data_IF_509888890386
#
_entry.id   IF_509888890386
#
_cell.length_a   1.000
_cell.length_b   1.000
_cell.length_c   1.000
_cell.angle_alpha   90.00
_cell.angle_beta   90.00
_cell.angle_gamma   90.00
#
_symmetry.space_group_name_H-M   'P 1'
#
loop_
_entity.id
_entity.type
_entity.pdbx_description
1 polymer ?
#
# COMPACT_ATOMS: atom_id res chain seq x y z
N UNK A 1 -17.32 -19.34 25.67
CA UNK A 1 -17.61 -18.84 25.10
C UNK A 1 -16.86 -17.24 24.52
N UNK A 2 -17.15 -17.03 23.72
CA UNK A 2 -16.33 -16.05 22.78
C UNK A 2 -17.18 -14.68 22.97
N UNK A 3 -16.48 -13.82 23.38
CA UNK A 3 -18.20 -12.91 23.98
C UNK A 3 -17.93 -12.02 21.85
N UNK A 4 -19.11 -11.82 22.07
CA UNK A 4 -19.66 -11.35 20.72
C UNK A 4 -18.96 -10.18 20.86
N UNK A 5 -17.94 -9.65 19.71
CA UNK A 5 -17.65 -8.47 19.50
C UNK A 5 -18.11 -7.57 18.90
N UNK A 6 -18.89 -6.48 19.70
CA UNK A 6 -19.17 -5.09 19.87
C UNK A 6 -18.33 -4.26 18.31
N UNK A 7 -19.05 -3.90 16.90
CA UNK A 7 -18.76 -3.29 16.00
C UNK A 7 -19.74 -2.45 15.47
N UNK A 8 -18.65 -1.39 15.46
CA UNK A 8 -19.63 -0.37 14.51
C UNK A 8 -18.81 -0.45 13.32
N UNK A 9 -20.03 -0.61 12.11
CA UNK A 9 -19.58 -0.55 10.61
C UNK A 9 -20.04 1.06 10.40
N UNK A 10 -19.19 1.52 9.46
CA UNK A 10 -19.37 2.92 9.51
C UNK A 10 -18.71 2.66 7.86
N UNK A 11 -20.08 3.31 6.67
CA UNK A 11 -19.55 4.10 5.50
C UNK A 11 -18.89 5.21 5.43
N UNK A 12 -17.94 5.49 5.03
CA UNK A 12 -17.86 6.91 4.88
C UNK A 12 -17.87 7.83 3.27
N UNK A 13 -18.23 8.93 3.46
CA UNK A 13 -18.54 9.71 2.50
C UNK A 13 -17.69 10.77 2.87
N UNK A 14 -17.97 11.66 1.64
CA UNK A 14 -16.87 13.12 2.09
C UNK A 14 -17.89 14.14 2.77
N UNK A 15 -19.34 14.24 3.01
CA UNK A 15 -20.01 14.97 3.28
C UNK A 15 -20.22 14.57 4.98
N UNK A 16 -20.95 13.19 5.01
CA UNK A 16 -21.53 12.06 5.22
C UNK A 16 -21.02 10.77 5.97
N UNK A 17 -21.73 10.27 6.70
CA UNK A 17 -20.91 9.17 7.52
C UNK A 17 -22.70 8.07 7.63
N UNK A 18 -22.61 7.41 7.04
CA UNK A 18 -23.55 6.13 7.23
C UNK A 18 -22.86 5.03 8.18
N UNK A 19 -23.71 5.08 9.61
CA UNK A 19 -23.34 4.15 10.61
C UNK A 19 -24.22 3.17 11.43
N UNK A 20 -23.81 2.14 11.22
CA UNK A 20 -24.71 0.96 11.77
C UNK A 20 -23.88 0.63 13.06
N UNK A 21 -24.34 0.91 14.29
CA UNK A 21 -24.19 0.39 15.58
C UNK A 21 -24.27 -0.92 16.22
N UNK A 22 -23.41 -1.41 17.02
CA UNK A 22 -23.69 -2.88 17.68
C UNK A 22 -24.95 -3.41 17.69
N UNK A 23 -25.98 -3.03 17.72
CA UNK A 23 -27.41 -3.29 18.23
C UNK A 23 -28.18 -3.19 16.84
N UNK A 24 -27.13 -3.02 16.01
CA UNK A 24 -28.41 -2.77 14.83
C UNK A 24 -28.79 -1.03 14.17
N UNK A 25 -28.74 -0.31 15.24
CA UNK A 25 -29.20 0.70 14.92
C UNK A 25 -28.30 1.58 14.05
N UNK A 26 -29.02 1.97 13.04
CA UNK A 26 -28.07 2.80 11.83
C UNK A 26 -28.50 4.59 12.45
N UNK A 27 -27.54 5.26 11.77
CA UNK A 27 -27.53 6.32 12.18
C UNK A 27 -26.53 7.28 11.11
N UNK A 28 -27.13 8.26 10.16
CA UNK A 28 -26.51 9.27 9.13
C UNK A 28 -26.78 10.66 9.85
N UNK A 29 -25.20 10.78 10.14
CA UNK A 29 -24.48 11.87 10.23
C UNK A 29 -23.56 12.85 9.22
N UNK A 30 -23.65 13.87 9.46
CA UNK A 30 -22.24 14.50 8.52
C UNK A 30 -20.88 14.10 9.37
N UNK A 31 -19.98 14.00 8.01
CA UNK A 31 -18.89 13.84 8.25
C UNK A 31 -18.14 15.36 8.87
N UNK A 32 -18.42 15.41 9.49
CA UNK A 32 -17.85 16.92 10.22
C UNK A 32 -16.86 16.58 11.73
N UNK A 33 -15.39 17.19 12.14
CA UNK A 33 -15.13 17.17 13.64
C UNK A 33 -16.06 17.02 14.56
N UNK A 34 -17.12 17.51 14.82
CA UNK A 34 -17.50 17.80 16.01
C UNK A 34 -18.54 16.23 15.86
N UNK A 35 -19.13 15.39 15.06
CA UNK A 35 -20.14 14.45 14.61
C UNK A 35 -19.28 13.50 14.58
N UNK A 36 -17.96 13.51 14.37
CA UNK A 36 -16.67 12.51 14.76
C UNK A 36 -16.57 12.18 15.66
N UNK A 37 -16.40 12.92 16.36
CA UNK A 37 -16.05 13.12 18.15
C UNK A 37 -16.89 12.53 18.94
N UNK A 38 -18.20 12.86 18.75
CA UNK A 38 -19.52 12.31 19.54
C UNK A 38 -19.21 10.80 18.72
N UNK A 39 -19.32 10.26 17.76
CA UNK A 39 -19.39 9.58 17.45
C UNK A 39 -18.27 7.98 18.30
N UNK A 40 -16.98 8.82 18.12
CA UNK A 40 -16.20 7.74 18.46
C UNK A 40 -16.04 7.79 19.84
N UNK A 41 -16.38 8.75 21.04
CA UNK A 41 -16.87 8.93 22.09
C UNK A 41 -18.04 7.43 22.38
N UNK A 42 -18.89 7.57 21.57
CA UNK A 42 -19.96 6.40 21.85
C UNK A 42 -19.08 4.82 21.51
N UNK A 43 -18.65 5.07 20.70
CA UNK A 43 -18.44 3.65 20.37
C UNK A 43 -17.01 3.70 21.60
N UNK A 44 -16.53 4.44 21.85
CA UNK A 44 -15.16 4.11 23.21
C UNK A 44 -15.99 3.90 24.67
N UNK A 45 -17.31 3.96 25.02
CA UNK A 45 -17.80 3.64 25.70
C UNK A 45 -18.83 2.82 26.07
N UNK A 46 -18.91 2.05 24.39
CA UNK A 46 -19.71 0.51 23.86
C UNK A 46 -18.57 -0.29 24.02
N UNK A 47 -17.32 0.39 24.53
CA UNK A 47 -15.81 -1.04 24.15
C UNK A 47 -15.91 -1.68 22.73
N UNK A 48 -16.57 -0.75 21.92
CA UNK A 48 -16.50 -1.33 20.35
C UNK A 48 -15.55 -1.04 19.58
N UNK A 49 -15.15 -2.12 18.31
CA UNK A 49 -14.26 -1.89 17.47
C UNK A 49 -15.17 -1.12 16.40
N UNK A 50 -14.15 0.38 15.54
CA UNK A 50 -14.86 1.20 14.27
C UNK A 50 -14.35 0.14 13.13
N UNK A 51 -15.21 0.13 12.37
CA UNK A 51 -14.85 -0.81 11.27
C UNK A 51 -15.29 0.42 10.23
N UNK A 52 -14.52 0.20 8.84
CA UNK A 52 -14.36 1.10 7.90
C UNK A 52 -14.10 0.56 6.57
N UNK A 53 -14.39 1.26 5.56
CA UNK A 53 -13.77 0.50 4.55
C UNK A 53 -12.80 1.98 3.60
N UNK A 54 -11.48 1.51 2.80
CA UNK A 54 -10.64 2.58 2.60
C UNK A 54 -11.12 2.66 1.48
N UNK A 55 -11.98 4.02 1.39
CA UNK A 55 -12.98 5.17 0.43
C UNK A 55 -11.91 6.26 0.15
N UNK A 56 -10.61 6.19 0.43
CA UNK A 56 -10.03 7.45 -0.02
C UNK A 56 -9.53 8.46 1.04
N UNK A 57 -9.70 9.65 0.75
CA UNK A 57 -8.77 10.56 1.99
C UNK A 57 -9.35 10.55 3.15
N UNK A 58 -11.02 10.88 2.90
CA UNK A 58 -12.38 10.82 3.91
C UNK A 58 -12.10 10.31 4.88
N UNK A 59 -11.73 8.78 5.06
CA UNK A 59 -11.41 8.08 6.47
C UNK A 59 -10.64 8.33 7.50
N UNK A 60 -9.74 9.50 6.63
CA UNK A 60 -8.33 9.37 7.49
C UNK A 60 -8.61 10.41 8.65
N UNK A 61 -9.44 11.81 8.94
CA UNK A 61 -9.98 12.16 9.79
C UNK A 61 -10.88 11.02 11.14
N UNK A 62 -11.28 10.42 10.12
CA UNK A 62 -11.83 9.51 11.56
C UNK A 62 -11.31 8.62 11.93
N UNK A 63 -10.12 7.98 11.18
CA UNK A 63 -9.16 7.01 11.69
C UNK A 63 -8.09 7.86 12.98
N UNK A 64 -7.84 9.16 12.16
CA UNK A 64 -7.12 9.85 13.58
C UNK A 64 -7.95 10.52 14.83
N UNK A 65 -9.22 10.80 14.82
CA UNK A 65 -10.02 10.70 15.89
C UNK A 65 -10.58 9.62 16.90
N UNK A 66 -10.17 8.23 16.02
CA UNK A 66 -10.20 7.14 16.51
C UNK A 66 -8.83 6.53 17.48
N UNK A 67 -7.87 7.04 16.86
CA UNK A 67 -6.82 7.28 17.26
C UNK A 67 -6.08 7.78 18.45
N UNK A 68 -6.88 8.82 18.57
CA UNK A 68 -6.74 10.24 19.31
C UNK A 68 -7.44 9.43 20.96
N UNK A 69 -8.48 9.05 20.53
CA UNK A 69 -9.44 8.32 21.51
C UNK A 69 -8.96 6.97 22.03
N UNK A 70 -8.41 6.11 21.98
CA UNK A 70 -7.42 5.05 21.90
C UNK A 70 -8.39 4.31 21.68
N UNK A 71 -9.50 4.54 20.81
CA UNK A 71 -10.29 3.42 20.15
C UNK A 71 -9.94 2.27 19.37
N UNK A 72 -9.97 1.29 19.34
CA UNK A 72 -9.47 -0.15 18.14
C UNK A 72 -10.38 0.58 16.89
N UNK A 73 -9.58 0.37 16.01
CA UNK A 73 -9.74 0.94 14.59
C UNK A 73 -9.40 -0.28 13.50
N UNK A 74 -10.57 -0.54 12.51
CA UNK A 74 -10.61 -1.40 11.49
C UNK A 74 -10.18 -0.64 10.14
N UNK A 75 -9.54 -0.78 9.11
CA UNK A 75 -9.85 -0.57 7.79
C UNK A 75 -9.92 -1.02 6.71
N UNK A 76 -11.36 -1.71 6.15
CA UNK A 76 -11.52 -3.39 5.79
C UNK A 76 -10.78 -2.78 3.99
N UNK A 77 -11.14 -4.11 3.43
CA UNK A 77 -10.88 -4.46 2.10
C UNK A 77 -12.64 -4.19 1.60
N UNK A 78 -12.42 -3.03 0.84
CA UNK A 78 -13.94 -3.02 0.12
C UNK A 78 -14.48 -4.15 -0.90
N UNK A 79 -13.55 -4.96 -1.33
CA UNK A 79 -13.80 -6.30 -2.33
C UNK A 79 -14.35 -7.05 -1.17
N UNK A 80 -13.12 -7.78 -0.17
CA UNK A 80 -13.47 -8.27 1.38
C UNK A 80 -15.55 -8.49 1.83
N UNK A 81 -15.70 -6.49 2.11
CA UNK A 81 -17.22 -6.58 2.16
C UNK A 81 -18.05 -6.72 0.81
N UNK A 82 -17.44 -6.33 -0.15
CA UNK A 82 -18.60 -6.76 -1.54
C UNK A 82 -18.75 -8.28 -1.70
N UNK A 83 -18.08 -9.05 -1.13
CA UNK A 83 -17.98 -10.29 -1.59
C UNK A 83 -18.81 -10.95 -0.49
N UNK A 84 -18.54 -10.62 0.61
CA UNK A 84 -19.47 -10.82 1.79
C UNK A 84 -20.89 -10.50 1.68
N UNK A 85 -21.15 -9.24 1.50
CA UNK A 85 -23.05 -8.95 1.05
C UNK A 85 -22.89 -9.72 -0.20
N UNK A 86 -22.35 -10.05 -1.21
CA UNK A 86 -22.70 -11.37 -2.15
C UNK A 86 -23.25 -12.83 -1.83
N UNK A 87 -22.24 -12.99 -0.72
CA UNK A 87 -22.41 -14.29 -0.41
C UNK A 87 -23.26 -14.41 0.66
N UNK A 88 -24.18 -12.76 1.16
CA UNK A 88 -25.55 -12.91 2.24
C UNK A 88 -26.90 -12.60 0.94
N UNK A 89 -26.45 -13.17 -0.68
CA UNK A 89 -28.01 -12.53 -1.23
C UNK A 89 -28.04 -11.09 -1.83
N UNK A 90 -27.02 -10.53 -1.36
CA UNK A 90 -27.34 -8.73 -1.18
C UNK A 90 -26.80 -8.48 -2.07
N UNK A 91 -27.06 -8.06 -3.55
CA UNK A 91 -26.86 -7.44 -4.74
C UNK A 91 -26.93 -6.03 -4.92
N UNK A 92 -28.27 -5.02 -3.49
CA UNK A 92 -28.43 -4.34 -4.22
C UNK A 92 -27.23 -3.16 -2.94
N UNK A 93 -27.14 -2.09 -3.69
CA UNK A 93 -25.90 -0.84 -3.28
C UNK A 93 -26.63 0.13 -2.84
N UNK A 94 -26.86 0.33 -1.40
CA UNK A 94 -27.30 1.73 -1.17
C UNK A 94 -26.09 1.86 0.85
N UNK A 95 -26.24 3.38 0.68
CA UNK A 95 -25.25 3.76 1.49
C UNK A 95 -25.41 2.91 3.24
N UNK A 96 -26.72 2.84 3.26
CA UNK A 96 -27.12 2.40 4.56
C UNK A 96 -27.46 0.71 4.82
N UNK A 97 -27.20 -0.33 3.77
CA UNK A 97 -26.64 -1.58 3.42
C UNK A 97 -25.02 -1.43 3.45
N UNK A 98 -24.06 -0.92 2.66
CA UNK A 98 -22.88 -0.69 3.17
C UNK A 98 -22.51 -0.82 4.55
N UNK A 99 -23.25 0.32 5.51
CA UNK A 99 -23.10 0.20 6.66
C UNK A 99 -22.91 -0.90 7.52
N UNK A 100 -24.38 -1.48 7.44
CA UNK A 100 -24.47 -3.06 7.91
C UNK A 100 -23.57 -3.94 7.46
N UNK A 101 -23.31 -4.13 6.14
CA UNK A 101 -22.16 -5.10 5.83
C UNK A 101 -20.82 -4.47 6.44
N UNK A 102 -20.30 -3.58 6.96
CA UNK A 102 -19.14 -3.25 6.78
C UNK A 102 -18.82 -3.86 8.36
N UNK A 103 -20.32 -3.99 9.11
CA UNK A 103 -20.36 -4.42 10.56
C UNK A 103 -20.15 -6.16 10.55
N UNK A 104 -20.60 -6.62 9.96
CA UNK A 104 -21.17 -8.09 9.97
C UNK A 104 -20.19 -8.78 8.84
N UNK A 105 -19.29 -8.13 8.03
CA UNK A 105 -18.30 -8.84 7.40
C UNK A 105 -17.25 -8.32 8.29
N UNK A 106 -17.12 -7.25 9.29
CA UNK A 106 -15.76 -7.91 10.67
C UNK A 106 -16.45 -8.25 11.64
N UNK A 107 -17.47 -8.39 11.74
CA UNK A 107 -17.72 -9.49 12.86
C UNK A 107 -17.59 -10.82 12.52
N UNK A 108 -17.87 -11.18 11.71
CA UNK A 108 -16.99 -12.66 10.75
C UNK A 108 -15.93 -13.12 10.84
N UNK A 109 -15.22 -11.70 11.00
CA UNK A 109 -13.46 -12.03 10.88
C UNK A 109 -13.33 -13.07 11.79
N UNK A 110 -12.19 -13.71 11.89
CA UNK A 110 -11.34 -13.86 12.96
C UNK A 110 -10.42 -12.56 13.41
N UNK A 111 -10.07 -13.00 15.05
CA UNK A 111 -9.22 -11.59 15.28
C UNK A 111 -8.06 -11.55 14.72
N UNK A 112 -7.29 -12.94 14.50
CA UNK A 112 -5.87 -12.17 13.51
C UNK A 112 -6.04 -12.00 12.21
N UNK A 113 -7.62 -11.38 11.79
CA UNK A 113 -7.63 -11.64 10.77
C UNK A 113 -7.98 -9.02 10.29
N UNK A 114 -8.25 -8.51 12.04
CA UNK A 114 -8.56 -7.78 12.10
C UNK A 114 -7.07 -6.90 12.29
N UNK A 115 -6.71 -6.20 10.89
CA UNK A 115 -5.75 -5.14 11.13
C UNK A 115 -6.05 -4.03 11.58
N UNK A 116 -5.82 -3.41 12.73
CA UNK A 116 -5.80 -2.64 13.53
C UNK A 116 -4.80 -1.18 13.07
N UNK A 117 -5.53 -0.20 13.13
CA UNK A 117 -5.10 1.05 12.55
C UNK A 117 -3.53 1.14 13.47
N UNK A 118 -2.63 1.70 13.14
CA UNK A 118 -1.65 2.40 13.60
C UNK A 118 -1.36 3.98 13.59
N UNK A 119 -0.90 4.66 14.67
CA UNK A 119 -0.49 5.64 14.68
C UNK A 119 0.32 6.44 13.81
N UNK A 120 0.57 7.47 12.93
CA UNK A 120 1.30 8.08 11.78
C UNK A 120 1.77 9.08 12.33
N UNK A 121 3.56 9.14 12.57
CA UNK A 121 3.78 10.33 12.64
C UNK A 121 3.34 11.49 12.15
N UNK A 122 3.69 12.83 12.48
CA UNK A 122 3.25 14.16 11.64
C UNK A 122 3.93 13.77 10.66
N UNK A 123 5.64 14.04 10.76
CA UNK A 123 6.21 13.75 9.23
C UNK A 123 5.29 12.30 8.31
N UNK A 124 5.34 11.73 8.73
CA UNK A 124 4.55 10.69 7.93
C UNK A 124 3.34 11.00 7.30
N UNK A 125 2.43 11.56 7.72
CA UNK A 125 1.29 12.55 7.66
C UNK A 125 1.47 13.35 6.07
N UNK A 126 2.26 14.32 6.40
CA UNK A 126 2.85 15.02 5.46
C UNK A 126 3.15 14.65 4.13
N UNK A 127 4.47 13.28 4.49
CA UNK A 127 4.95 12.35 3.35
C UNK A 127 3.54 11.95 2.71
N UNK A 128 2.63 11.20 3.54
CA UNK A 128 1.38 10.59 2.56
C UNK A 128 0.84 11.72 1.31
N UNK A 129 0.46 12.77 1.89
CA UNK A 129 -0.11 14.13 1.54
C UNK A 129 0.80 14.43 0.25
N UNK A 130 2.03 15.16 0.59
CA UNK A 130 3.07 15.30 -0.69
C UNK A 130 3.28 14.31 -1.49
N UNK A 131 2.90 12.89 -1.58
CA UNK A 131 3.29 12.04 -2.00
C UNK A 131 1.81 11.37 -2.93
N UNK A 132 0.73 11.29 -2.69
CA UNK A 132 -0.35 12.00 -3.00
C UNK A 132 -0.62 13.17 -4.09
N UNK A 133 0.21 14.23 -3.67
CA UNK A 133 0.10 15.60 -4.46
C UNK A 133 0.55 15.48 -6.08
N UNK A 134 2.14 14.66 -6.04
CA UNK A 134 2.97 14.65 -6.18
C UNK A 134 2.09 13.30 -7.66
N UNK A 135 1.63 12.24 -7.03
CA UNK A 135 0.55 11.61 -8.35
C UNK A 135 -0.35 12.43 -9.30
N UNK A 136 -1.22 13.16 -8.53
CA UNK A 136 -1.77 14.02 -9.54
C UNK A 136 -1.22 15.36 -10.44
N UNK A 137 0.13 15.66 -9.91
CA UNK A 137 0.56 16.80 -10.83
C UNK A 137 1.17 15.89 -11.74
N UNK A 138 1.86 14.22 -11.52
CA UNK A 138 2.14 13.54 -12.82
C UNK A 138 1.02 13.29 -13.58
N UNK A 139 -0.64 12.79 -13.28
CA UNK A 139 -1.15 12.75 -14.15
C UNK A 139 -1.72 14.07 -14.80
N UNK A 140 -1.68 15.10 -13.86
CA UNK A 140 -1.86 16.73 -14.92
C UNK A 140 -0.83 16.43 -15.81
N UNK A 141 0.11 16.28 -15.77
CA UNK A 141 1.59 16.65 -16.94
C UNK A 141 1.22 15.46 -17.88
N UNK A 142 0.61 14.18 -17.20
CA UNK A 142 0.46 13.50 -18.48
C UNK A 142 -0.44 13.26 -19.49
N UNK A 143 -1.26 14.32 -19.55
CA UNK A 143 -2.78 14.64 -20.10
C UNK A 143 -2.26 15.65 -20.78
N UNK A 144 -1.68 16.66 -20.32
CA UNK A 144 -1.23 17.75 -20.82
C UNK A 144 -0.59 17.36 -21.92
N UNK A 145 0.96 16.53 -21.20
CA UNK A 145 2.03 16.42 -22.19
C UNK A 145 1.64 14.82 -23.57
N UNK A 146 0.14 14.72 -23.90
CA UNK A 146 -0.56 13.80 -24.87
C UNK A 146 -0.97 14.49 -25.76
N UNK A 147 -1.33 15.89 -25.41
CA UNK A 147 -1.74 17.08 -26.25
C UNK A 147 -0.72 17.42 -27.28
N UNK A 148 0.48 17.20 -26.99
CA UNK A 148 1.62 17.42 -28.46
C UNK A 148 1.14 16.68 -29.38
N UNK A 149 0.87 17.14 -30.46
CA UNK A 149 0.43 16.50 -31.92
C UNK A 149 1.47 17.13 -32.82
N UNK A 150 1.63 16.04 -33.98
CA UNK A 150 2.59 16.80 -34.95
C UNK A 150 2.62 18.32 -35.49
N UNK A 151 1.07 18.27 -35.85
CA UNK A 151 0.50 19.55 -36.68
C UNK A 151 -0.01 20.44 -35.91
N UNK A 152 0.51 20.69 -34.40
CA UNK A 152 0.14 22.04 -33.58
C UNK A 152 0.45 23.08 -33.81
N UNK A 153 -0.48 23.98 -33.99
CA UNK A 153 0.23 25.56 -33.71
C UNK A 153 1.21 26.08 -33.07
N UNK A 154 2.16 27.35 -33.37
CA UNK A 154 3.33 27.50 -32.39
C UNK A 154 2.89 28.10 -31.34
N UNK A 155 1.17 28.59 -31.24
CA UNK A 155 0.89 29.46 -29.96
C UNK A 155 0.30 28.41 -29.12
N UNK A 156 -0.77 27.42 -29.45
CA UNK A 156 -1.16 26.44 -28.63
C UNK A 156 0.00 25.69 -27.93
N UNK A 157 0.94 25.56 -28.61
CA UNK A 157 2.60 24.52 -28.60
C UNK A 157 3.23 25.27 -27.08
N UNK A 158 3.15 26.52 -27.30
CA UNK A 158 3.67 27.21 -26.52
C UNK A 158 2.96 27.59 -24.87
N UNK A 159 1.89 27.64 -25.37
CA UNK A 159 0.99 27.38 -23.84
C UNK A 159 0.94 26.27 -23.29
N UNK A 160 0.71 24.97 -23.64
CA UNK A 160 1.07 23.65 -23.34
C UNK A 160 2.44 23.04 -23.00
N UNK A 161 3.62 24.41 -23.48
CA UNK A 161 4.92 24.16 -22.87
C UNK A 161 5.39 24.54 -21.38
N UNK A 162 4.41 26.05 -21.43
CA UNK A 162 4.51 26.75 -20.40
C UNK A 162 3.59 26.05 -19.31
N UNK A 163 2.89 25.31 -19.59
CA UNK A 163 1.90 24.57 -18.45
C UNK A 163 2.87 23.26 -17.61
N UNK A 164 3.99 22.67 -19.20
CA UNK A 164 4.53 21.59 -18.73
C UNK A 164 5.55 21.95 -17.70
N UNK A 165 6.38 22.98 -18.16
CA UNK A 165 7.08 23.80 -17.50
C UNK A 165 6.74 24.51 -15.62
N UNK A 166 5.33 25.17 -15.66
CA UNK A 166 4.92 25.11 -14.54
C UNK A 166 4.73 23.16 -13.69
N UNK A 167 4.05 22.43 -14.49
CA UNK A 167 3.97 21.33 -13.63
C UNK A 167 5.42 20.86 -12.96
N UNK A 168 6.15 20.90 -13.54
CA UNK A 168 7.39 20.22 -13.65
C UNK A 168 8.36 21.01 -12.51
N UNK A 169 8.26 22.00 -12.35
CA UNK A 169 8.89 23.09 -11.24
C UNK A 169 8.01 23.03 -10.01
N UNK A 170 6.53 22.93 -9.60
CA UNK A 170 5.44 22.18 -8.59
C UNK A 170 5.97 20.50 -8.36
N UNK A 171 6.14 20.01 -9.50
CA UNK A 171 6.41 18.57 -8.97
C UNK A 171 7.87 18.28 -8.26
N UNK A 172 8.80 18.95 -8.56
CA UNK A 172 10.23 18.90 -8.14
C UNK A 172 10.09 19.61 -6.33
N UNK A 173 9.31 20.82 -6.26
CA UNK A 173 8.84 21.19 -5.08
C UNK A 173 8.73 20.09 -3.82
N UNK A 174 7.18 19.33 -4.56
CA UNK A 174 6.68 18.57 -3.69
C UNK A 174 7.66 17.49 -3.27
N UNK A 175 8.39 16.73 -4.40
CA UNK A 175 9.63 15.92 -4.26
C UNK A 175 10.24 16.57 -3.03
N UNK A 176 11.01 17.64 -3.14
CA UNK A 176 11.74 18.46 -1.94
C UNK A 176 10.95 18.39 -0.98
N UNK A 177 9.83 18.15 -0.73
CA UNK A 177 9.16 18.04 0.61
C UNK A 177 8.55 16.97 1.14
N UNK A 178 8.65 15.75 0.33
CA UNK A 178 8.90 14.47 0.70
C UNK A 178 9.99 14.04 1.19
N UNK A 179 11.21 14.55 0.60
CA UNK A 179 12.68 14.15 0.94
C UNK A 179 12.70 15.28 2.68
N UNK A 180 12.14 16.56 2.98
CA UNK A 180 12.09 17.28 3.99
C UNK A 180 11.19 16.37 5.06
N UNK A 181 9.85 15.78 4.69
CA UNK A 181 9.27 14.49 5.67
C UNK A 181 9.96 13.46 6.00
N UNK A 182 10.77 12.94 5.28
CA UNK A 182 10.92 11.77 5.76
C UNK A 182 12.54 12.46 6.39
N UNK A 183 13.17 13.43 6.39
CA UNK A 183 14.42 14.28 7.03
C UNK A 183 14.27 14.22 8.44
N UNK A 184 13.39 14.83 8.67
CA UNK A 184 12.40 14.77 9.79
C UNK A 184 11.71 13.60 10.90
N UNK A 185 12.13 13.12 10.46
CA UNK A 185 11.31 11.74 11.47
C UNK A 185 13.06 10.64 10.78
N UNK A 186 13.55 10.34 11.95
CA UNK A 186 14.52 9.62 12.29
C UNK A 186 14.09 8.05 11.85
N UNK A 187 12.97 7.42 12.16
CA UNK A 187 12.92 6.54 11.91
C UNK A 187 12.53 6.26 9.94
N UNK A 188 11.82 7.34 9.62
CA UNK A 188 11.67 7.29 8.05
C UNK A 188 12.76 7.82 7.59
N UNK A 189 13.66 8.30 8.13
CA UNK A 189 15.52 8.56 7.40
C UNK A 189 15.56 7.43 7.48
N UNK A 190 16.24 6.90 8.44
CA UNK A 190 16.69 5.00 8.15
C UNK A 190 16.73 4.32 7.35
N UNK A 191 14.59 4.55 7.45
CA UNK A 191 13.88 3.35 6.63
C UNK A 191 14.55 3.31 5.02
N UNK A 192 14.43 5.04 4.65
CA UNK A 192 14.95 5.41 3.60
C UNK A 192 15.86 5.13 2.99
N UNK A 193 16.92 5.30 4.03
CA UNK A 193 18.37 4.88 3.30
C UNK A 193 18.54 3.50 3.06
N UNK A 194 18.31 2.68 4.37
CA UNK A 194 18.17 1.26 4.01
C UNK A 194 17.76 0.88 3.01
N UNK A 195 16.46 1.08 2.42
CA UNK A 195 15.58 0.80 1.45
C UNK A 195 16.31 0.99 -0.31
N UNK A 196 17.14 2.13 0.01
CA UNK A 196 17.74 2.94 -1.34
C UNK A 196 19.22 2.07 -1.19
N UNK A 197 19.83 1.14 -0.48
CA UNK A 197 20.71 0.62 -0.21
C UNK A 197 20.65 -0.88 -1.23
N UNK A 198 18.92 -1.44 -1.52
CA UNK A 198 18.90 -2.27 -2.49
C UNK A 198 19.13 -1.40 -4.00
N UNK A 199 19.92 -2.40 -4.63
CA UNK A 199 19.98 -1.76 -5.94
C UNK A 199 18.63 -1.46 -6.91
N UNK A 200 17.86 -1.03 -7.60
CA UNK A 200 16.75 -0.81 -7.65
C UNK A 200 15.46 -0.57 -7.25
N UNK A 201 15.98 -0.04 -5.89
CA UNK A 201 15.03 0.64 -5.08
C UNK A 201 15.18 2.28 -5.11
N UNK A 202 14.72 2.98 -5.79
CA UNK A 202 14.90 4.36 -5.85
C UNK A 202 14.04 5.06 -5.04
N UNK A 203 14.08 6.28 -5.70
CA UNK A 203 13.36 7.39 -4.10
C UNK A 203 12.05 7.51 -4.29
N UNK A 204 11.34 7.14 -5.41
CA UNK A 204 10.08 7.35 -5.86
C UNK A 204 9.39 5.57 -4.88
N UNK A 205 10.25 4.63 -5.27
CA UNK A 205 9.32 3.55 -4.38
C UNK A 205 9.74 3.51 -3.09
N UNK A 206 10.65 4.46 -2.64
CA UNK A 206 10.95 4.61 -1.04
C UNK A 206 10.14 5.22 -0.23
N UNK A 207 9.58 6.66 -1.08
CA UNK A 207 8.93 7.35 -0.05
C UNK A 207 7.05 6.88 -0.65
N UNK A 208 7.11 6.10 -1.61
CA UNK A 208 6.00 5.37 -1.81
C UNK A 208 5.15 4.64 -1.09
N UNK A 209 6.09 3.58 -0.38
CA UNK A 209 6.28 2.42 1.02
C UNK A 209 5.89 3.11 2.03
N UNK A 210 6.80 4.40 2.43
CA UNK A 210 6.67 4.99 3.93
C UNK A 210 5.74 5.91 3.88
N UNK A 211 5.31 6.10 2.94
CA UNK A 211 3.65 6.74 2.97
C UNK A 211 2.58 6.34 2.91
N UNK A 212 2.79 5.22 2.33
CA UNK A 212 1.41 4.04 2.61
C UNK A 212 1.26 3.05 3.05
N UNK A 213 2.65 2.89 3.91
CA UNK A 213 2.57 1.35 4.82
C UNK A 213 3.53 1.90 6.25
N UNK A 214 2.70 2.54 7.09
CA UNK A 214 3.35 3.01 8.46
C UNK A 214 3.61 1.51 9.37
N UNK A 215 3.22 0.03 8.87
CA UNK A 215 2.76 -0.91 9.35
C UNK A 215 3.98 -1.66 8.78
N UNK A 216 5.05 -1.18 7.53
CA UNK A 216 6.12 -1.84 7.22
C UNK A 216 6.97 -2.54 8.28
N UNK A 217 7.70 -3.71 8.03
CA UNK A 217 7.87 -4.73 9.21
C UNK A 217 6.95 -5.08 9.83
N UNK A 218 5.76 -5.60 10.05
CA UNK A 218 5.17 -6.17 10.93
C UNK A 218 4.42 -7.25 10.26
N UNK A 219 4.38 -7.13 8.09
CA UNK A 219 3.96 -8.32 7.56
C UNK A 219 4.91 -9.57 7.63
N UNK A 220 4.04 -10.68 7.46
CA UNK A 220 4.73 -11.85 6.98
C UNK A 220 4.89 -11.93 5.13
N UNK A 221 5.50 -12.64 4.68
CA UNK A 221 5.73 -12.94 2.93
C UNK A 221 4.70 -12.88 2.05
N UNK A 222 3.74 -13.63 2.78
CA UNK A 222 2.25 -13.74 2.05
C UNK A 222 1.72 -12.85 2.39
N UNK A 223 1.91 -11.61 3.39
CA UNK A 223 0.81 -10.27 3.72
C UNK A 223 1.05 -9.54 2.83
N UNK A 224 2.44 -9.27 2.97
CA UNK A 224 3.14 -8.18 2.28
C UNK A 224 2.61 -8.24 0.71
N UNK A 225 3.16 -9.37 0.06
CA UNK A 225 3.09 -10.01 -1.52
C UNK A 225 1.49 -9.47 -1.63
N UNK A 226 0.54 -9.87 -0.60
CA UNK A 226 -1.23 -9.80 -0.97
C UNK A 226 -1.48 -8.17 -1.02
N UNK A 227 -0.61 -7.55 0.24
CA UNK A 227 -0.95 -5.47 0.23
C UNK A 227 -0.37 -5.26 -1.30
N UNK A 228 0.40 -5.69 -1.75
CA UNK A 228 1.25 -5.02 -2.64
C UNK A 228 0.76 -5.17 -3.89
N UNK A 229 0.00 -6.38 -4.23
CA UNK A 229 -0.83 -6.79 -5.56
C UNK A 229 0.04 -7.54 -6.05
N UNK A 230 1.11 -8.00 -5.63
CA UNK A 230 1.87 -9.24 -6.20
C UNK A 230 1.69 -10.65 -6.12
N UNK A 231 0.61 -11.05 -5.40
CA UNK A 231 0.20 -12.36 -5.07
C UNK A 231 -0.72 -13.33 -5.82
N UNK A 232 -0.01 -14.15 -6.63
CA UNK A 232 -1.40 -14.92 -7.29
C UNK A 232 -2.07 -15.75 -6.52
N UNK A 233 -3.20 -15.70 -7.31
CA UNK A 233 -4.31 -15.88 -6.92
C UNK A 233 -4.58 -16.98 -7.73
N UNK A 234 -5.04 -18.16 -7.37
CA UNK A 234 -5.63 -19.49 -8.33
C UNK A 234 -6.69 -19.74 -8.21
N UNK A 235 -7.31 -19.91 -9.40
CA UNK A 235 -8.95 -20.10 -9.95
C UNK A 235 -8.54 -20.87 -10.74
N UNK A 236 -8.79 -22.70 -9.87
CA UNK A 236 -8.66 -23.82 -10.10
C UNK A 236 -10.29 -24.34 -10.03
N UNK A 237 -10.58 -24.85 -11.15
CA UNK A 237 -12.25 -25.56 -10.64
C UNK A 237 -11.91 -27.32 -11.19
N UNK A 238 -12.09 -28.39 -10.70
CA UNK A 238 -11.67 -29.88 -11.75
C UNK A 238 -10.81 -29.63 -12.77
N UNK A 239 -11.37 -29.65 -13.70
CA UNK A 239 -10.86 -29.76 -15.09
C UNK A 239 -9.91 -28.68 -14.97
N UNK A 240 -10.77 -27.53 -14.89
CA UNK A 240 -10.23 -25.92 -15.46
C UNK A 240 -8.86 -24.89 -14.87
N UNK A 241 -7.79 -25.22 -15.28
CA UNK A 241 -6.76 -24.39 -14.77
C UNK A 241 -6.68 -22.99 -15.08
N UNK A 242 -7.09 -22.10 -14.18
CA UNK A 242 -6.63 -20.73 -14.92
C UNK A 242 -5.23 -20.31 -14.76
N UNK A 243 -4.67 -19.77 -15.21
CA UNK A 243 -2.91 -19.36 -15.45
C UNK A 243 -3.13 -17.88 -13.85
N UNK A 244 -2.93 -18.14 -13.15
CA UNK A 244 -2.77 -17.42 -11.50
C UNK A 244 -2.61 -16.26 -11.69
N UNK A 245 -3.16 -14.94 -11.79
CA UNK A 245 -3.09 -13.51 -11.80
C UNK A 245 -2.94 -13.17 -10.55
N UNK A 246 -1.94 -11.98 -10.41
CA UNK A 246 -1.75 -11.02 -9.14
C UNK A 246 -2.76 -10.08 -9.42
N UNK A 247 -3.93 -10.00 -8.60
CA UNK A 247 -4.84 -8.95 -8.27
C UNK A 247 -4.76 -8.44 -7.37
N UNK A 248 -5.57 -7.64 -6.88
CA UNK A 248 -6.09 -6.30 -5.93
C UNK A 248 -4.72 -5.91 -5.66
N UNK A 249 -4.08 -5.63 -4.16
CA UNK A 249 -3.41 -4.53 -3.52
C UNK A 249 -3.50 -3.14 -4.14
N UNK A 250 -2.77 -2.10 -3.46
CA UNK A 250 -2.33 -0.97 -3.68
C UNK A 250 -1.54 -0.34 -4.88
N UNK A 251 -2.60 -0.06 -5.77
CA UNK A 251 -2.22 0.22 -6.82
C UNK A 251 -1.11 1.05 -7.46
N UNK A 252 -0.90 1.90 -6.86
CA UNK A 252 0.53 2.76 -6.40
C UNK A 252 1.61 2.22 -6.60
N UNK A 253 1.75 1.81 -5.28
CA UNK A 253 2.54 0.23 -4.48
C UNK A 253 2.95 -0.62 -5.58
N UNK A 254 2.16 -0.92 -6.28
CA UNK A 254 2.15 -2.03 -7.46
C UNK A 254 2.76 -1.76 -8.33
N UNK A 255 2.50 -0.32 -8.92
CA UNK A 255 3.45 0.17 -10.21
C UNK A 255 5.10 0.80 -9.49
N UNK A 256 5.12 1.51 -8.56
CA UNK A 256 6.33 1.60 -8.39
C UNK A 256 7.42 0.36 -7.87
N UNK A 257 6.61 -0.80 -7.55
CA UNK A 257 7.44 -2.11 -7.22
C UNK A 257 7.89 -2.52 -8.54
N UNK A 258 6.38 -2.89 -9.41
CA UNK A 258 7.39 -2.95 -10.72
C UNK A 258 8.33 -2.31 -11.56
N UNK A 259 8.36 -0.68 -11.32
CA UNK A 259 9.25 -0.03 -11.98
C UNK A 259 10.49 -0.27 -11.27
N UNK A 260 10.35 -0.65 -10.01
CA UNK A 260 11.49 -0.73 -9.52
C UNK A 260 12.29 -2.51 -9.68
N UNK A 261 11.43 -3.02 -9.98
CA UNK A 261 11.60 -4.61 -10.61
C UNK A 261 12.68 -4.41 -12.30
N UNK A 262 12.14 -3.54 -12.53
CA UNK A 262 12.67 -3.45 -13.99
C UNK A 262 13.89 -3.06 -13.78
N UNK A 263 13.95 -2.08 -13.29
CA UNK A 263 15.23 -0.94 -12.66
C UNK A 263 16.53 -2.50 -12.14
N UNK A 264 15.76 -3.43 -11.02
CA UNK A 264 16.71 -4.18 -10.17
C UNK A 264 17.52 -5.54 -11.25
N UNK A 265 16.16 -5.78 -12.01
CA UNK A 265 16.25 -7.19 -13.08
C UNK A 265 17.49 -6.70 -13.82
N UNK A 266 17.97 -5.27 -13.81
CA UNK A 266 19.17 -4.58 -14.91
C UNK A 266 20.76 -4.75 -13.99
N UNK A 267 20.41 -4.02 -13.04
CA UNK A 267 21.16 -3.62 -12.16
C UNK A 267 21.72 -4.52 -10.69
N UNK A 268 20.85 -5.24 -10.16
CA UNK A 268 21.22 -6.10 -8.98
C UNK A 268 21.49 -7.14 -9.72
N UNK A 269 22.84 -7.91 -9.20
CA UNK A 269 22.85 -9.38 -9.20
C UNK A 269 22.13 -10.08 -8.55
N UNK A 270 21.38 -10.26 -8.10
CA UNK A 270 20.99 -11.66 -7.53
C UNK A 270 19.37 -11.53 -7.98
N UNK A 271 18.73 -10.09 -8.16
CA UNK A 271 17.70 -10.02 -8.49
C UNK A 271 17.95 -10.44 -10.11
N UNK A 272 18.48 -9.86 -10.98
CA UNK A 272 18.74 -9.95 -12.65
C UNK A 272 18.62 -11.67 -12.64
N UNK A 273 20.07 -12.47 -11.76
CA UNK A 273 20.07 -13.81 -11.80
C UNK A 273 18.65 -14.72 -11.77
N UNK A 274 17.91 -13.71 -10.53
CA UNK A 274 16.37 -14.87 -10.39
C UNK A 274 15.51 -14.53 -11.58
N UNK A 275 15.70 -12.90 -12.29
CA UNK A 275 14.65 -12.95 -13.44
C UNK A 275 14.82 -13.80 -14.68
N UNK A 276 16.58 -13.64 -14.89
CA UNK A 276 16.78 -14.61 -16.16
C UNK A 276 16.54 -16.15 -15.50
N UNK A 277 16.57 -16.83 -14.77
CA UNK A 277 16.21 -18.10 -14.47
C UNK A 277 14.87 -17.98 -14.71
N UNK A 278 13.79 -17.31 -14.45
CA UNK A 278 12.96 -17.63 -14.50
C UNK A 278 12.28 -17.24 -16.33
N UNK A 279 12.98 -16.44 -16.77
CA UNK A 279 12.66 -16.23 -18.28
C UNK A 279 13.02 -17.36 -18.94
N UNK A 280 14.33 -18.09 -18.39
CA UNK A 280 14.82 -19.29 -18.82
C UNK A 280 14.23 -20.31 -19.19
N UNK A 281 13.12 -20.73 -18.21
CA UNK A 281 12.35 -21.73 -17.91
C UNK A 281 10.96 -21.11 -18.12
N UNK A 282 11.47 -20.53 -19.53
CA UNK A 282 9.68 -20.24 -20.22
C UNK A 282 8.97 -19.24 -19.32
N UNK A 283 8.90 -18.46 -18.23
CA UNK A 283 8.21 -17.61 -17.95
C UNK A 283 7.95 -16.27 -19.13
N UNK A 284 6.58 -15.76 -19.07
CA UNK A 284 6.89 -14.92 -20.01
C UNK A 284 7.50 -13.37 -19.14
N UNK A 285 8.17 -12.52 -19.59
CA UNK A 285 9.06 -11.16 -19.14
C UNK A 285 8.40 -10.77 -18.11
N UNK A 286 6.94 -9.98 -18.36
CA UNK A 286 6.15 -9.44 -17.52
C UNK A 286 6.22 -10.31 -16.28
N UNK A 287 5.81 -11.60 -16.28
CA UNK A 287 5.28 -12.39 -15.36
C UNK A 287 6.73 -12.81 -14.32
N UNK A 288 7.69 -12.64 -15.44
CA UNK A 288 9.06 -12.94 -14.12
C UNK A 288 8.86 -11.39 -13.91
N UNK A 289 9.03 -10.35 -14.18
CA UNK A 289 9.23 -8.76 -13.40
C UNK A 289 8.30 -9.03 -12.56
N UNK A 290 6.86 -9.25 -12.24
CA UNK A 290 6.25 -9.27 -10.93
C UNK A 290 6.44 -10.35 -10.15
N UNK A 291 7.32 -11.48 -10.45
CA UNK A 291 8.03 -12.32 -9.19
C UNK A 291 9.11 -11.21 -8.69
N UNK A 292 9.84 -10.47 -9.43
CA UNK A 292 10.74 -9.45 -8.94
C UNK A 292 10.17 -8.57 -7.91
N UNK A 293 9.49 -7.99 -8.45
CA UNK A 293 8.74 -7.11 -7.66
C UNK A 293 7.99 -7.55 -6.33
N UNK A 294 7.42 -8.84 -6.21
CA UNK A 294 7.35 -9.70 -4.89
C UNK A 294 8.55 -9.94 -4.26
N UNK A 295 9.12 -10.07 -4.74
CA UNK A 295 11.23 -10.14 -3.69
C UNK A 295 11.14 -8.90 -3.43
N UNK A 296 11.23 -7.70 -3.71
CA UNK A 296 11.46 -6.63 -3.56
C UNK A 296 10.66 -6.14 -2.35
N UNK A 297 9.38 -6.29 -2.87
CA UNK A 297 8.45 -6.66 -1.57
C UNK A 297 8.50 -6.90 -0.39
N UNK A 298 9.00 -8.05 -0.06
CA UNK A 298 9.27 -8.99 0.75
C UNK A 298 10.71 -8.45 1.54
N UNK A 299 11.74 -7.98 0.65
CA UNK A 299 13.04 -7.56 1.09
C UNK A 299 12.69 -6.47 1.89
N UNK A 300 12.42 -5.32 1.32
CA UNK A 300 11.98 -3.84 2.23
C UNK A 300 11.04 -4.15 3.36
N UNK A 301 10.51 -5.30 3.88
CA UNK A 301 9.63 -5.04 4.62
C UNK A 301 10.77 -6.42 5.76
N UNK A 302 11.34 -7.17 5.12
CA UNK A 302 12.07 -8.04 5.80
C UNK A 302 13.49 -6.91 6.54
N UNK A 303 13.66 -5.74 6.16
CA UNK A 303 14.69 -4.51 6.32
C UNK A 303 14.17 -3.71 7.14
N UNK A 304 12.94 -3.71 7.00
CA UNK A 304 12.12 -3.09 8.50
C UNK A 304 11.79 -3.53 9.48
N UNK A 305 11.21 -5.04 9.59
CA UNK A 305 11.73 -5.66 10.39
C UNK A 305 13.25 -5.99 11.69
N UNK A 306 14.17 -6.33 10.44
CA UNK A 306 15.09 -6.20 10.85
C UNK A 306 16.26 -5.61 10.75
N UNK A 307 16.53 -4.65 12.32
CA UNK A 307 16.94 -3.87 12.02
C UNK A 307 18.51 -3.93 11.24
N UNK A 308 19.34 -5.34 11.57
CA UNK A 308 20.75 -5.47 11.76
C UNK A 308 20.73 -6.18 10.32
N UNK A 309 19.47 -6.39 9.77
CA UNK A 309 19.71 -7.02 8.51
C UNK A 309 20.26 -6.18 7.35
N UNK A 310 21.45 -6.82 6.46
CA UNK A 310 22.29 -6.32 5.86
C UNK A 310 21.57 -7.06 4.23
N UNK A 311 20.99 -6.15 3.46
CA UNK A 311 20.73 -6.90 1.98
C UNK A 311 22.27 -6.96 1.16
N UNK A 312 21.98 -8.43 1.11
CA UNK A 312 23.70 -9.25 0.29
C UNK A 312 23.68 -8.13 -1.07
N UNK A 313 24.76 -7.50 -0.54
CA UNK A 313 25.60 -6.79 -1.82
C UNK A 313 26.65 -7.98 -2.52
N UNK A 314 26.82 -7.18 -3.53
CA UNK A 314 27.00 -7.97 -4.98
C UNK A 314 28.43 -8.93 -4.58
N UNK A 315 28.42 -10.33 -4.91
CA UNK A 315 29.37 -11.30 -4.30
C UNK A 315 30.97 -10.40 -4.52
N UNK A 316 30.74 -9.93 -5.74
CA UNK A 316 32.30 -8.85 -6.12
C UNK A 316 32.47 -7.71 -4.84
N UNK A 317 31.75 -7.40 -4.33
CA UNK A 317 32.03 -6.75 -3.61
C UNK A 317 32.09 -7.08 -2.19
N UNK A 318 32.20 -8.30 -1.61
CA UNK A 318 32.02 -8.93 -0.12
C UNK A 318 33.64 -9.72 -0.45
N UNK A 319 34.11 -10.37 -1.74
CA UNK A 319 35.10 -10.96 -1.69
C UNK A 319 36.27 -9.76 -1.85
N UNK A 320 36.28 -8.62 -1.59
CA UNK A 320 37.36 -7.41 -1.32
C UNK A 320 37.20 -7.61 0.15
N UNK A 321 35.99 -7.78 0.74
CA UNK A 321 36.22 -7.40 2.11
C UNK A 321 36.70 -8.89 3.30
N UNK A 322 36.76 -10.01 2.84
CA UNK A 322 37.12 -10.62 3.99
C UNK A 322 37.46 -12.16 2.52
N UNK A 323 38.70 -12.17 2.95
CA UNK A 323 39.58 -13.86 2.72
C UNK A 323 39.28 -14.66 3.75
N UNK A 324 37.94 -15.07 3.60
CA UNK A 324 38.16 -16.68 4.49
C UNK A 324 37.42 -17.91 3.33
N UNK A 325 38.68 -18.76 2.80
CA UNK A 325 38.38 -19.43 2.25
C UNK A 325 37.37 -20.60 3.06
N UNK A 326 35.92 -20.80 2.72
CA UNK A 326 34.92 -21.68 2.90
C UNK A 326 35.49 -23.29 1.86
N UNK A 327 35.76 -24.72 3.27
CA UNK A 327 36.35 -25.34 2.87
C UNK A 327 34.90 -26.32 2.14
N UNK A 328 35.20 -26.87 1.38
CA UNK A 328 34.24 -27.80 0.72
C UNK A 328 33.59 -28.90 1.56
N UNK A 329 32.52 -29.14 1.80
CA UNK A 329 31.90 -30.44 2.29
C UNK A 329 32.78 -31.76 1.89
N UNK A 330 33.11 -32.60 3.00
CA UNK A 330 33.88 -34.10 2.18
C UNK A 330 32.52 -35.08 2.56
N UNK A 331 32.60 -35.34 1.16
CA UNK A 331 31.81 -36.58 0.31
C UNK A 331 31.80 -37.68 1.27
N UNK A 332 31.51 -38.11 2.05
CA UNK A 332 31.25 -39.37 3.38
C UNK A 332 30.22 -40.22 2.09
N UNK A 333 30.95 -41.59 2.15
CA UNK A 333 30.93 -42.42 1.16
C UNK A 333 29.47 -43.26 1.37
#
# INVERSE_FOLDING_TARGET
>A
MQTAKKIVGIDVGKDWLDVCLPDGRKEHIRNTRSCRTKLIKKAAKLGAIVCFEATGPYEEPLADECLARSVKAVRLDAWGTRKFAESQGRLEKTDAIDCEMIRDYAASLKDEKLHFIKPRSEAQKRLKKSVRTRKNLLKARAIIANQFEDDLDPETARHLRSALNSLDKNIAKVEAECDAAIASDERLRELDRRFREVKGVGPCLSRIVLAQCPDIGDFNSKSIAKMCGNAPINHESCTIKYKAKPRRGRSDLKKALYMAAVSASRNNHILREFYQRLVANGKPRKVALTAVSRRIAILINTIAKHPDFKPAQDPKASAKAGGAKRGRPRKVK
#
